data_IF_249641318583
#
_entry.id   IF_249641318583
#
_cell.length_a   1.000
_cell.length_b   1.000
_cell.length_c   1.000
_cell.angle_alpha   90.00
_cell.angle_beta   90.00
_cell.angle_gamma   90.00
#
_symmetry.space_group_name_H-M   'P 1'
#
loop_
_entity.id
_entity.type
_entity.pdbx_description
1 polymer ?
#
# COMPACT_ATOMS: atom_id res chain seq x y z
N UNK A 1 5.61 -14.95 -5.84
CA UNK A 1 6.65 -15.16 -7.08
C UNK A 1 7.82 -15.90 -6.38
N UNK A 2 8.86 -16.40 -6.22
CA UNK A 2 10.67 -16.10 -5.41
C UNK A 2 11.36 -14.98 -6.12
N UNK A 3 11.04 -14.47 -4.81
CA UNK A 3 12.41 -13.08 -4.66
C UNK A 3 13.13 -12.70 -2.89
N UNK A 4 14.14 -12.39 -3.59
CA UNK A 4 14.67 -12.34 -2.60
C UNK A 4 14.28 -11.91 -1.56
N UNK A 5 14.85 -11.99 0.00
CA UNK A 5 14.61 -10.79 0.87
C UNK A 5 15.67 -9.87 1.19
N UNK A 6 15.58 -8.80 1.61
CA UNK A 6 16.09 -7.70 1.27
C UNK A 6 15.81 -7.01 2.86
N UNK A 7 17.05 -6.26 3.39
CA UNK A 7 17.06 -5.95 4.76
C UNK A 7 16.59 -4.13 3.98
N UNK A 8 15.69 -3.02 5.08
CA UNK A 8 15.58 -2.03 4.87
C UNK A 8 15.18 -1.23 5.83
N UNK A 9 15.90 -0.09 5.86
CA UNK A 9 15.34 0.88 7.11
C UNK A 9 14.38 1.91 6.52
N UNK A 10 13.05 1.99 7.16
CA UNK A 10 12.39 3.16 7.04
C UNK A 10 12.19 4.99 6.87
N UNK A 11 12.39 5.28 6.47
CA UNK A 11 13.12 6.74 6.08
C UNK A 11 11.70 7.73 5.93
N UNK A 12 11.55 9.02 5.88
CA UNK A 12 9.87 9.43 6.06
C UNK A 12 10.34 10.30 4.56
N UNK A 13 9.57 9.80 3.82
CA UNK A 13 9.63 10.71 2.64
C UNK A 13 8.41 11.76 2.14
N UNK A 14 8.45 12.98 2.19
CA UNK A 14 7.28 13.87 2.07
C UNK A 14 7.02 13.97 0.41
N UNK A 15 7.94 13.67 -0.20
CA UNK A 15 7.06 13.32 -1.77
C UNK A 15 5.97 12.93 -1.67
N UNK A 16 6.27 11.16 -1.13
CA UNK A 16 4.90 10.49 -0.81
C UNK A 16 3.96 10.74 -0.19
N UNK A 17 4.26 12.10 0.82
CA UNK A 17 3.19 12.59 1.51
C UNK A 17 2.58 13.42 0.79
N UNK A 18 3.22 13.99 -0.21
CA UNK A 18 2.75 15.59 -0.85
C UNK A 18 1.70 15.52 -1.35
N UNK A 19 0.40 16.53 -1.82
CA UNK A 19 -0.72 16.50 -2.43
C UNK A 19 -0.42 16.59 -3.90
N UNK A 20 -1.31 15.98 -4.55
CA UNK A 20 -0.49 15.84 -6.15
C UNK A 20 -0.74 17.26 -6.62
N UNK A 21 -2.41 17.77 -5.67
CA UNK A 21 -2.46 19.54 -6.46
C UNK A 21 -1.75 20.70 -5.67
N UNK A 22 -0.10 20.56 -5.32
CA UNK A 22 0.30 21.33 -5.09
C UNK A 22 2.20 20.77 -5.73
N UNK A 23 2.39 19.66 -5.69
CA UNK A 23 3.29 19.15 -6.35
C UNK A 23 3.25 17.94 -7.66
N UNK A 24 3.75 18.07 -9.15
CA UNK A 24 3.68 17.44 -9.46
C UNK A 24 4.90 16.13 -10.02
N UNK A 25 5.61 16.43 -9.08
CA UNK A 25 6.80 15.94 -8.91
C UNK A 25 6.44 14.49 -7.91
N UNK A 26 5.56 14.54 -6.87
CA UNK A 26 4.95 13.82 -6.43
C UNK A 26 4.02 12.35 -6.89
N UNK A 27 3.66 12.69 -7.82
CA UNK A 27 2.61 11.77 -8.93
C UNK A 27 4.30 11.09 -9.65
N UNK A 28 4.75 11.77 -10.45
CA UNK A 28 5.96 11.23 -10.67
C UNK A 28 6.72 10.19 -9.89
N UNK A 29 6.68 10.25 -8.84
CA UNK A 29 7.40 9.76 -7.74
C UNK A 29 6.57 8.07 -7.76
N UNK A 30 5.17 8.68 -7.53
CA UNK A 30 4.27 7.29 -7.60
C UNK A 30 3.84 6.93 -8.44
N UNK A 31 4.56 7.03 -9.36
CA UNK A 31 4.18 6.34 -10.86
C UNK A 31 5.07 5.30 -11.07
N UNK A 32 6.53 5.73 -10.97
CA UNK A 32 7.92 5.34 -10.93
C UNK A 32 7.65 3.73 -9.86
N UNK A 33 6.92 3.85 -8.53
CA UNK A 33 6.49 2.93 -7.88
C UNK A 33 6.79 1.58 -8.48
N UNK A 34 5.37 1.79 -9.75
CA UNK A 34 4.89 0.58 -10.22
C UNK A 34 5.95 0.29 -11.87
N UNK A 35 5.87 -1.06 -11.87
CA UNK A 35 6.69 -1.80 -12.47
C UNK A 35 6.81 -1.54 -13.92
N UNK A 36 6.80 -1.05 -15.10
CA UNK A 36 6.34 -1.08 -16.56
C UNK A 36 5.61 -2.52 -16.69
N UNK A 37 4.10 -1.99 -17.31
CA UNK A 37 2.87 -3.10 -17.33
C UNK A 37 2.30 -2.73 -15.82
N UNK A 38 2.57 -1.97 -15.09
CA UNK A 38 1.83 -1.83 -13.83
C UNK A 38 1.31 -2.87 -13.11
N UNK A 39 2.38 -3.79 -13.21
CA UNK A 39 2.34 -5.13 -12.20
C UNK A 39 1.70 -6.36 -12.65
N UNK A 40 0.90 -6.19 -14.12
CA UNK A 40 -0.19 -7.03 -14.78
C UNK A 40 1.05 -8.02 -15.49
N UNK A 41 1.51 -9.40 -15.09
CA UNK A 41 2.12 -10.39 -15.71
C UNK A 41 1.10 -11.28 -16.77
N UNK A 42 1.84 -12.21 -17.49
CA UNK A 42 1.26 -13.67 -18.25
C UNK A 42 1.90 -14.13 -17.48
N UNK A 43 1.15 -15.61 -16.66
CA UNK A 43 1.37 -16.82 -16.04
C UNK A 43 1.23 -18.02 -16.18
N UNK A 44 1.42 -18.92 -16.57
CA UNK A 44 3.03 -19.27 -16.43
C UNK A 44 2.94 -18.33 -18.08
N UNK A 45 4.32 -18.13 -18.65
CA UNK A 45 4.61 -17.71 -19.59
C UNK A 45 3.87 -18.20 -21.12
N UNK A 46 3.03 -17.66 -21.82
CA UNK A 46 2.10 -17.44 -22.88
C UNK A 46 1.08 -18.78 -22.89
N UNK A 47 0.54 -18.03 -21.35
CA UNK A 47 -0.90 -18.90 -20.97
C UNK A 47 -1.45 -17.66 -21.54
N UNK A 48 -2.82 -17.85 -21.74
CA UNK A 48 -4.21 -17.19 -22.09
C UNK A 48 -4.62 -16.40 -20.35
N UNK A 49 -4.09 -16.23 -19.36
CA UNK A 49 -3.95 -16.15 -18.22
C UNK A 49 -3.52 -14.99 -17.93
N UNK A 50 -4.17 -13.87 -16.89
CA UNK A 50 -3.07 -12.48 -16.71
C UNK A 50 -3.54 -11.98 -14.80
N UNK A 51 -2.44 -11.80 -14.70
CA UNK A 51 -2.61 -11.73 -12.88
C UNK A 51 -1.69 -10.37 -12.61
N UNK A 52 -2.43 -9.57 -11.97
CA UNK A 52 -1.86 -8.34 -11.41
C UNK A 52 -0.80 -8.98 -10.34
N UNK A 53 0.03 -8.67 -9.55
CA UNK A 53 1.08 -9.18 -8.37
C UNK A 53 0.60 -8.32 -7.44
N UNK A 54 -0.12 -8.89 -6.13
CA UNK A 54 -0.84 -7.99 -5.01
C UNK A 54 -0.26 -6.82 -4.18
N UNK A 55 1.28 -6.66 -4.43
CA UNK A 55 2.01 -5.07 -3.86
C UNK A 55 1.65 -4.04 -4.94
N UNK A 56 1.50 -4.44 -6.06
CA UNK A 56 1.14 -3.44 -7.44
C UNK A 56 -0.32 -2.73 -7.25
N UNK A 57 -0.94 -3.89 -6.93
CA UNK A 57 -2.61 -3.54 -6.60
C UNK A 57 -2.89 -2.81 -5.27
N UNK A 58 -2.08 -3.31 -4.07
CA UNK A 58 -1.86 -2.57 -3.31
C UNK A 58 -1.42 -0.77 -2.99
N UNK A 59 -0.33 -0.58 -3.80
CA UNK A 59 0.02 0.31 -4.27
C UNK A 59 -1.07 1.31 -5.09
N UNK A 60 -1.72 1.04 -6.06
CA UNK A 60 -2.26 1.22 -6.61
C UNK A 60 -3.56 1.97 -5.85
N UNK A 61 -3.96 1.06 -5.36
CA UNK A 61 -4.88 1.41 -3.94
C UNK A 61 -4.87 2.19 -2.83
N UNK A 62 -3.68 2.71 -2.75
CA UNK A 62 -2.91 3.40 -1.50
C UNK A 62 -2.50 5.04 -2.22
N UNK A 63 -2.33 4.70 -3.47
CA UNK A 63 -2.12 6.08 -4.40
C UNK A 63 -4.03 6.91 -4.78
N UNK A 64 -4.98 5.53 -4.91
CA UNK A 64 -6.21 6.20 -5.27
C UNK A 64 -6.88 6.75 -3.64
N UNK A 65 -6.05 6.24 -2.68
CA UNK A 65 -7.11 6.93 -1.58
C UNK A 65 -6.02 8.05 -0.80
N UNK A 66 -4.34 8.40 -1.71
CA UNK A 66 -4.05 9.70 -1.48
C UNK A 66 -4.57 10.38 -2.02
N UNK A 67 -5.00 10.36 -3.53
CA UNK A 67 -5.88 11.22 -4.27
C UNK A 67 -7.33 11.91 -3.67
N UNK A 68 -7.89 10.63 -3.31
CA UNK A 68 -9.41 10.86 -2.39
C UNK A 68 -8.87 12.10 -1.17
N UNK A 69 -7.80 11.43 -0.79
CA UNK A 69 -7.63 12.57 0.29
C UNK A 69 -7.30 14.09 -0.29
N UNK A 70 -6.43 14.17 -0.96
CA UNK A 70 -5.89 15.28 -1.29
C UNK A 70 -6.83 16.49 -2.05
N UNK A 71 -7.91 15.36 -2.46
CA UNK A 71 -9.31 16.57 -2.93
C UNK A 71 -10.32 17.21 -2.16
N UNK A 72 -10.15 16.74 -0.79
CA UNK A 72 -10.86 16.88 0.75
C UNK A 72 -10.26 18.44 0.94
N UNK A 73 -10.72 19.48 0.47
CA UNK A 73 -10.42 21.10 0.70
C UNK A 73 -10.71 21.11 1.89
N UNK A 74 -11.40 20.85 2.55
CA UNK A 74 -12.12 21.18 4.33
C UNK A 74 -10.53 20.65 5.42
N UNK A 75 -9.87 20.11 5.12
CA UNK A 75 -8.90 19.79 5.87
C UNK A 75 -8.34 20.49 6.87
N UNK A 76 -8.32 22.06 7.07
CA UNK A 76 -8.56 22.79 7.50
C UNK A 76 -9.61 23.51 8.71
N UNK A 77 -10.73 22.52 8.27
CA UNK A 77 -11.80 22.85 9.22
C UNK A 77 -11.92 22.11 10.05
N UNK A 78 -10.62 20.98 9.96
CA UNK A 78 -10.63 19.80 11.37
C UNK A 78 -10.01 20.45 12.50
N UNK A 79 -10.29 20.64 13.64
CA UNK A 79 -9.95 20.82 14.79
C UNK A 79 -8.22 20.36 15.12
N UNK A 80 -7.73 19.51 14.73
CA UNK A 80 -6.67 19.29 14.53
C UNK A 80 -5.36 19.74 13.62
N UNK A 81 -4.98 20.89 13.31
CA UNK A 81 -3.91 21.13 12.52
C UNK A 81 -2.95 19.88 11.96
N UNK A 82 -2.60 19.07 13.16
CA UNK A 82 -1.47 17.75 13.11
C UNK A 82 -2.40 16.92 12.85
N UNK A 83 -3.70 16.59 11.72
CA UNK A 83 -4.54 15.65 11.14
C UNK A 83 -3.61 15.06 10.17
N UNK A 84 -3.55 16.34 9.20
CA UNK A 84 -2.68 16.59 8.33
C UNK A 84 -1.35 16.23 8.28
N UNK A 85 -0.30 16.51 8.38
CA UNK A 85 0.95 16.03 8.63
C UNK A 85 0.78 14.85 9.24
N UNK A 86 -0.05 14.39 9.61
CA UNK A 86 -0.21 12.98 10.68
C UNK A 86 -0.68 12.10 9.90
N UNK A 87 -1.48 12.69 8.92
CA UNK A 87 -2.27 11.46 7.24
C UNK A 87 -0.62 11.26 6.21
N UNK A 88 -0.23 12.53 6.05
CA UNK A 88 1.25 12.52 5.00
C UNK A 88 2.37 11.58 5.29
N UNK A 89 2.30 11.62 6.68
CA UNK A 89 3.35 10.35 7.33
C UNK A 89 2.97 9.32 7.49
N UNK A 90 1.52 8.39 7.44
CA UNK A 90 1.17 7.81 7.49
C UNK A 90 0.45 7.25 5.80
N UNK A 91 0.68 8.23 5.11
CA UNK A 91 0.78 7.48 3.88
C UNK A 91 1.97 6.89 3.07
N UNK A 92 3.04 7.76 3.70
CA UNK A 92 4.52 7.39 3.41
C UNK A 92 4.66 6.59 4.08
N UNK A 93 4.74 5.89 5.18
CA UNK A 93 4.33 4.77 6.01
C UNK A 93 3.96 3.85 5.59
N UNK A 94 3.19 3.07 5.06
CA UNK A 94 2.23 2.60 4.62
C UNK A 94 2.74 1.87 3.13
N UNK A 95 2.78 3.11 2.39
CA UNK A 95 3.78 2.51 1.56
C UNK A 95 4.92 2.02 1.04
N UNK A 96 5.67 2.32 2.53
CA UNK A 96 6.64 1.67 2.59
C UNK A 96 6.46 -0.17 3.43
N UNK A 97 5.68 -0.01 4.11
CA UNK A 97 5.47 -1.10 4.76
C UNK A 97 4.74 -2.11 3.54
N UNK A 98 3.94 -2.03 2.51
CA UNK A 98 3.66 -2.21 1.24
C UNK A 98 5.08 -2.71 0.64
N UNK A 99 5.51 -2.00 -0.04
CA UNK A 99 7.24 -2.64 -0.57
C UNK A 99 7.94 -3.62 0.45
N UNK A 100 8.10 -3.02 1.49
CA UNK A 100 8.65 -3.87 2.69
C UNK A 100 8.20 -5.61 2.53
N UNK A 101 6.77 -5.64 2.52
CA UNK A 101 5.92 -6.94 3.22
C UNK A 101 5.93 -7.24 1.29
N UNK A 102 6.13 -6.70 0.00
CA UNK A 102 6.16 -7.46 -1.16
C UNK A 102 5.43 -8.52 -1.18
N UNK A 103 3.98 -8.13 -1.34
CA UNK A 103 3.26 -9.23 -1.36
C UNK A 103 2.99 -9.41 -3.03
N UNK A 104 3.49 -11.05 -3.18
CA UNK A 104 3.96 -11.32 -4.64
C UNK A 104 3.05 -12.15 -4.86
N UNK A 105 1.88 -12.03 -4.45
CA UNK A 105 0.66 -13.41 -4.27
C UNK A 105 0.48 -12.91 -6.43
N UNK A 106 -0.17 -13.66 -7.10
CA UNK A 106 -0.93 -13.16 -8.45
C UNK A 106 -2.10 -13.17 -8.36
N UNK A 107 -2.86 -11.89 -8.50
CA UNK A 107 -4.41 -12.05 -8.13
C UNK A 107 -4.78 -12.00 -10.21
N UNK A 108 -5.84 -13.04 -10.14
CA UNK A 108 -6.17 -12.97 -11.28
C UNK A 108 -7.10 -11.87 -11.92
N UNK A 109 -6.66 -11.43 -13.35
CA UNK A 109 -7.68 -10.47 -13.86
C UNK A 109 -8.87 -10.76 -14.38
N UNK A 110 -9.89 -9.89 -13.80
CA UNK A 110 -11.25 -10.31 -14.12
C UNK A 110 -11.48 -9.05 -15.35
N UNK A 111 -12.00 -9.71 -16.17
CA UNK A 111 -12.31 -9.48 -17.66
C UNK A 111 -13.18 -8.15 -17.93
N UNK A 112 -14.10 -8.42 -16.73
CA UNK A 112 -15.14 -7.42 -16.95
C UNK A 112 -14.88 -6.16 -16.32
N UNK A 113 -13.92 -6.20 -15.22
CA UNK A 113 -13.16 -5.21 -14.60
C UNK A 113 -12.27 -4.55 -15.33
N UNK A 114 -11.45 -5.21 -15.84
CA UNK A 114 -10.66 -5.11 -16.47
C UNK A 114 -9.44 -4.61 -15.62
N UNK A 115 -9.39 -5.58 -14.36
CA UNK A 115 -8.43 -5.06 -13.74
C UNK A 115 -8.97 -6.34 -12.52
N UNK A 116 -8.01 -6.08 -10.85
CA UNK A 116 -8.16 -7.41 -10.23
C UNK A 116 -8.81 -6.84 -8.68
N UNK A 117 -9.81 -7.41 -8.73
CA UNK A 117 -10.49 -6.98 -7.05
C UNK A 117 -9.93 -7.61 -6.00
N UNK A 118 -8.35 -8.16 -5.98
CA UNK A 118 -7.92 -8.81 -4.36
C UNK A 118 -8.53 -9.28 -4.02
N UNK A 119 -9.94 -10.20 -3.98
CA UNK A 119 -10.49 -10.89 -3.24
C UNK A 119 -10.37 -12.51 -3.81
N UNK A 120 -10.68 -13.66 -3.00
CA UNK A 120 -10.93 -15.08 -3.41
C UNK A 120 -9.64 -15.48 -3.68
N UNK A 121 -8.04 -15.01 -3.49
CA UNK A 121 -7.08 -15.08 -3.35
C UNK A 121 -6.30 -15.60 -3.12
N UNK A 122 -5.81 -17.05 -2.33
CA UNK A 122 -5.05 -17.64 -1.27
C UNK A 122 -4.00 -16.88 -1.15
N UNK A 123 -3.61 -16.59 0.38
CA UNK A 123 -2.46 -15.71 0.59
C UNK A 123 -1.35 -16.29 1.82
N UNK A 124 -0.21 -16.41 1.62
CA UNK A 124 0.80 -16.45 3.07
C UNK A 124 1.01 -15.73 3.52
N UNK A 125 0.26 -15.53 4.88
CA UNK A 125 0.41 -14.39 6.10
C UNK A 125 0.62 -15.01 7.21
N UNK A 126 1.24 -13.78 7.80
CA UNK A 126 2.01 -13.80 9.01
C UNK A 126 0.45 -14.15 10.50
N UNK A 127 0.13 -14.91 11.14
CA UNK A 127 -0.53 -15.19 11.95
C UNK A 127 -0.66 -13.70 12.82
N UNK A 128 -1.80 -12.81 12.59
CA UNK A 128 -2.10 -11.93 13.19
C UNK A 128 -2.57 -12.41 14.74
N UNK A 129 -3.12 -13.35 14.85
CA UNK A 129 -3.24 -13.91 16.40
C UNK A 129 -2.10 -14.47 17.20
N UNK A 130 -0.91 -14.53 16.75
CA UNK A 130 0.23 -14.98 17.24
C UNK A 130 0.83 -13.34 17.25
N UNK A 131 0.99 -12.28 16.58
CA UNK A 131 1.40 -11.90 16.53
C UNK A 131 0.67 -10.51 18.41
N UNK A 132 -0.51 -10.82 18.12
CA UNK A 132 -1.44 -9.96 19.07
C UNK A 132 -1.29 -10.78 20.23
N UNK A 133 -1.04 -11.71 20.52
CA UNK A 133 -1.03 -12.82 22.15
C UNK A 133 0.47 -12.05 22.55
N UNK A 134 1.58 -12.15 21.68
CA UNK A 134 2.61 -11.60 22.40
C UNK A 134 3.05 -10.32 22.26
N UNK A 135 2.20 -9.53 21.63
CA UNK A 135 1.88 -7.84 22.24
C UNK A 135 1.38 -7.70 23.30
N UNK A 136 0.45 -8.71 23.72
CA UNK A 136 -0.61 -8.45 25.05
C UNK A 136 0.56 -8.82 25.78
N UNK A 137 1.01 -10.02 25.88
CA UNK A 137 1.67 -10.87 26.98
C UNK A 137 2.92 -9.36 27.11
N UNK A 138 3.14 -9.07 26.42
CA UNK A 138 4.82 -8.04 26.65
C UNK A 138 4.37 -6.98 26.65
N UNK A 139 2.78 -6.50 26.78
CA UNK A 139 2.23 -4.66 26.37
C UNK A 139 2.61 -3.93 27.95
N UNK A 140 2.85 -2.94 27.68
CA UNK A 140 3.53 -1.49 28.30
C UNK A 140 2.62 -1.15 29.60
N UNK A 141 1.11 -1.19 28.84
CA UNK A 141 -0.42 -0.65 29.07
C UNK A 141 -1.49 -1.46 29.52
N UNK A 142 -2.73 -0.91 29.74
CA UNK A 142 -3.82 -1.73 29.69
C UNK A 142 -4.44 -0.86 29.01
N UNK A 143 -4.10 0.42 28.06
CA UNK A 143 -5.15 1.04 27.35
C UNK A 143 -5.67 0.26 26.11
N UNK A 144 -6.48 0.88 25.70
CA UNK A 144 -7.97 0.17 24.82
C UNK A 144 -8.34 1.17 23.71
N UNK A 145 -8.44 0.84 22.69
CA UNK A 145 -9.02 1.63 21.08
C UNK A 145 -7.65 2.24 20.99
N UNK A 146 -8.04 2.91 19.95
CA UNK A 146 -7.06 3.87 19.00
C UNK A 146 -7.51 5.61 19.73
#
# INVERSE_FOLDING_TARGET
VPVRIVESTFHYNSTFGASYLDDSYSDSAWDALLPLGRGTVQYPPRSRQFYTISVAHQLHCLWGLRRALSSIKRVSDLPDGNNLQHVKHCLDYLRQSLICAADSTLEPVDPKLKGVTGWGVERSCRSYTDVKTWTEYYRASNLVGF
#
